data_IF_616637842671
#
_entry.id   IF_616637842671
#
_cell.length_a   1.000
_cell.length_b   1.000
_cell.length_c   1.000
_cell.angle_alpha   90.00
_cell.angle_beta   90.00
_cell.angle_gamma   90.00
#
_symmetry.space_group_name_H-M   'P 1'
#
loop_
_entity.id
_entity.type
_entity.pdbx_description
1 polymer ?
#
# COMPACT_ATOMS: atom_id res chain seq x y z
N UNK A 1 28.08 -43.14 7.49
CA UNK A 1 26.82 -42.80 7.57
C UNK A 1 26.55 -41.77 8.88
N UNK A 2 26.57 -41.68 10.03
CA UNK A 2 26.15 -40.58 10.74
C UNK A 2 26.71 -39.07 10.13
N UNK A 3 27.94 -39.52 10.24
CA UNK A 3 28.52 -37.95 9.69
C UNK A 3 28.06 -37.22 8.27
N UNK A 4 28.46 -37.74 7.59
CA UNK A 4 27.12 -37.59 6.07
C UNK A 4 26.18 -37.02 6.28
N UNK A 5 25.16 -37.97 7.46
CA UNK A 5 23.76 -37.14 7.18
C UNK A 5 23.28 -36.08 7.80
N UNK A 6 24.68 -35.97 9.16
CA UNK A 6 24.66 -34.40 9.75
C UNK A 6 25.32 -33.40 8.91
N UNK A 7 26.06 -33.85 7.66
CA UNK A 7 26.26 -32.88 6.66
C UNK A 7 25.43 -32.59 5.79
N UNK A 8 24.66 -33.14 5.61
CA UNK A 8 23.45 -32.84 4.87
C UNK A 8 22.38 -32.25 5.56
N UNK A 9 21.91 -32.00 6.65
CA UNK A 9 20.78 -32.00 7.34
C UNK A 9 21.40 -30.39 7.99
N UNK A 10 22.83 -30.15 7.83
CA UNK A 10 23.51 -28.70 8.17
C UNK A 10 23.44 -27.66 6.83
N UNK A 11 23.39 -28.58 5.91
CA UNK A 11 23.60 -27.74 4.33
C UNK A 11 22.17 -27.35 4.15
N UNK A 12 21.04 -28.49 4.09
CA UNK A 12 19.79 -27.75 4.38
C UNK A 12 18.79 -27.12 4.99
N UNK A 13 19.78 -27.11 6.23
CA UNK A 13 19.42 -25.75 7.50
C UNK A 13 20.35 -24.65 6.59
N UNK A 14 21.02 -24.42 6.20
CA UNK A 14 21.42 -23.10 5.46
C UNK A 14 21.13 -22.85 4.72
N UNK A 15 20.26 -23.57 3.12
CA UNK A 15 19.29 -23.52 2.44
C UNK A 15 18.02 -22.74 2.81
N UNK A 16 17.82 -23.45 3.93
CA UNK A 16 16.16 -22.89 4.23
C UNK A 16 16.06 -21.15 5.23
N UNK A 17 17.59 -20.68 5.45
CA UNK A 17 17.63 -19.64 6.25
C UNK A 17 17.87 -18.05 4.98
N UNK A 18 17.86 -18.72 3.87
CA UNK A 18 18.13 -17.27 3.44
C UNK A 18 16.89 -16.45 3.34
N UNK A 19 17.20 -14.79 3.55
CA UNK A 19 16.03 -14.41 3.90
C UNK A 19 15.45 -14.50 2.43
N UNK A 20 14.48 -14.24 2.19
CA UNK A 20 13.64 -13.30 0.88
C UNK A 20 14.05 -12.52 0.31
N UNK A 21 14.82 -12.71 -0.93
CA UNK A 21 14.97 -11.33 -1.68
C UNK A 21 14.25 -10.09 -1.58
N UNK A 22 14.93 -9.22 -0.39
CA UNK A 22 14.27 -7.59 -0.74
C UNK A 22 14.25 -7.05 -1.85
N UNK A 23 13.50 -6.59 -2.72
CA UNK A 23 13.43 -5.72 -3.43
C UNK A 23 14.22 -4.40 -3.05
N UNK A 24 15.09 -4.40 -2.88
CA UNK A 24 15.31 -2.52 -2.79
C UNK A 24 14.95 -1.88 -3.71
N UNK A 25 14.14 -0.53 -3.94
CA UNK A 25 14.18 0.36 -4.71
C UNK A 25 15.44 0.40 -5.97
N UNK A 26 15.44 0.66 -7.26
CA UNK A 26 16.51 0.87 -7.57
C UNK A 26 16.92 1.90 -7.36
N UNK A 27 19.10 1.66 -8.07
CA UNK A 27 19.86 2.89 -7.42
C UNK A 27 19.34 3.73 -8.15
N UNK A 28 19.49 5.03 -7.48
CA UNK A 28 19.49 6.31 -8.00
C UNK A 28 17.63 6.92 -8.07
N UNK A 29 16.59 5.92 -7.13
CA UNK A 29 15.73 6.43 -6.97
C UNK A 29 15.73 7.47 -5.65
N UNK A 30 14.07 8.21 -6.15
CA UNK A 30 14.59 9.30 -5.48
C UNK A 30 13.00 9.70 -4.65
N UNK A 31 12.56 9.75 -3.79
CA UNK A 31 11.35 10.16 -2.63
C UNK A 31 11.06 11.41 -3.13
N UNK A 32 10.11 11.81 -3.78
CA UNK A 32 9.44 13.62 -4.03
C UNK A 32 8.10 13.14 -3.36
N UNK A 33 8.34 14.23 -2.76
CA UNK A 33 6.80 14.58 -2.30
C UNK A 33 5.42 14.83 -3.14
N UNK A 34 4.43 13.88 -3.47
CA UNK A 34 3.38 13.98 -4.37
C UNK A 34 2.39 15.32 -3.77
N UNK A 35 2.10 14.81 -2.55
CA UNK A 35 0.82 15.75 -1.92
C UNK A 35 0.98 15.52 0.07
N UNK A 36 0.88 16.69 0.41
CA UNK A 36 0.71 17.03 1.86
C UNK A 36 0.02 17.31 2.39
N UNK A 37 -0.29 17.49 3.54
CA UNK A 37 -1.73 18.16 3.99
C UNK A 37 -2.97 16.86 3.85
N UNK A 38 -2.55 16.05 4.04
CA UNK A 38 -3.83 14.64 3.89
C UNK A 38 -3.94 14.19 5.85
N UNK A 39 -5.06 14.11 6.06
CA UNK A 39 -5.56 13.64 7.05
C UNK A 39 -5.62 12.01 6.80
N UNK A 40 -3.84 11.78 7.23
CA UNK A 40 -4.03 10.20 7.59
C UNK A 40 -4.45 9.24 6.54
N UNK A 41 -3.88 9.44 4.91
CA UNK A 41 -4.47 8.37 4.10
C UNK A 41 -4.05 6.99 4.35
N UNK A 42 -4.51 5.98 4.32
CA UNK A 42 -4.74 4.81 4.53
C UNK A 42 -4.30 4.00 3.37
N UNK A 43 -5.40 3.72 2.47
CA UNK A 43 -5.30 3.27 1.30
C UNK A 43 -6.08 4.11 -0.47
N UNK A 44 -5.41 3.54 -1.52
CA UNK A 44 -5.80 4.32 -2.90
C UNK A 44 -5.77 3.25 -3.78
N UNK A 45 -7.05 4.32 -4.50
CA UNK A 45 -7.39 3.59 -5.94
C UNK A 45 -7.35 4.32 -6.97
N UNK A 46 -6.49 4.06 -8.37
CA UNK A 46 -6.43 5.31 -9.28
C UNK A 46 -7.66 4.39 -10.24
N UNK A 47 -7.96 5.28 -11.52
CA UNK A 47 -8.82 4.68 -12.22
C UNK A 47 -8.01 4.66 -13.28
N UNK A 48 -8.20 3.38 -14.04
CA UNK A 48 -6.82 3.70 -15.14
C UNK A 48 -7.10 4.51 -16.70
N UNK A 49 -6.37 4.76 -17.38
CA UNK A 49 -6.27 6.16 -18.35
C UNK A 49 -6.73 7.56 -18.06
N UNK A 50 -6.68 7.71 -16.84
CA UNK A 50 -7.52 9.18 -16.41
C UNK A 50 -5.84 9.69 -15.10
N UNK A 51 -6.45 10.62 -14.72
CA UNK A 51 -5.54 11.60 -13.73
C UNK A 51 -6.38 11.32 -12.37
N UNK A 52 -7.51 10.77 -12.60
CA UNK A 52 -7.97 10.36 -11.00
C UNK A 52 -7.72 9.16 -10.12
N UNK A 53 -7.23 9.95 -8.68
CA UNK A 53 -6.81 8.62 -7.95
C UNK A 53 -8.11 8.78 -6.46
N UNK A 54 -8.54 8.29 -6.11
CA UNK A 54 -9.62 7.60 -4.94
C UNK A 54 -8.47 7.46 -3.99
N UNK A 55 -8.81 7.91 -2.05
CA UNK A 55 -7.96 7.48 -1.41
C UNK A 55 -8.91 7.71 -0.69
N UNK A 56 -8.76 7.10 0.59
CA UNK A 56 -9.21 6.90 2.36
C UNK A 56 -8.62 7.61 3.27
N UNK A 57 -8.95 8.70 3.85
CA UNK A 57 -8.93 8.71 4.94
C UNK A 57 -9.06 8.05 6.04
N UNK A 58 -8.52 7.74 7.26
CA UNK A 58 -9.17 6.86 8.37
C UNK A 58 -9.81 7.43 9.59
N UNK A 59 -10.35 8.43 9.41
CA UNK A 59 -11.47 9.06 9.60
C UNK A 59 -12.98 9.04 8.74
N UNK A 60 -12.68 8.08 8.11
CA UNK A 60 -14.25 8.11 7.14
C UNK A 60 -14.06 8.57 5.82
N UNK A 61 -13.80 9.56 5.22
CA UNK A 61 -13.47 10.27 4.03
C UNK A 61 -13.49 9.26 2.72
N UNK A 62 -13.64 9.61 2.05
CA UNK A 62 -13.03 9.01 0.68
C UNK A 62 -12.53 10.36 0.26
N UNK A 63 -11.60 10.43 -0.48
CA UNK A 63 -11.35 11.71 -1.06
C UNK A 63 -10.72 11.46 -2.71
N UNK A 64 -10.92 12.26 -3.03
CA UNK A 64 -10.35 12.87 -4.70
C UNK A 64 -9.33 13.72 -5.39
N UNK A 65 -8.30 13.39 -5.74
CA UNK A 65 -7.41 14.29 -6.62
C UNK A 65 -7.56 13.40 -8.14
N UNK A 66 -7.63 15.25 -8.64
CA UNK A 66 -7.07 14.44 -10.10
C UNK A 66 -5.69 15.42 -10.33
N UNK A 67 -4.89 14.65 -10.58
CA UNK A 67 -3.62 14.63 -10.58
C UNK A 67 -3.22 15.46 -9.20
N UNK A 68 -2.06 16.58 -9.09
CA UNK A 68 -1.98 17.08 -7.87
C UNK A 68 -3.27 17.75 -6.93
N UNK A 69 -3.95 18.09 -7.82
CA UNK A 69 -5.37 18.53 -7.09
C UNK A 69 -5.80 18.17 -6.04
N UNK A 70 -6.26 18.22 -5.08
CA UNK A 70 -7.32 17.72 -3.97
C UNK A 70 -8.35 18.61 -4.42
N UNK A 71 -9.59 17.77 -4.74
CA UNK A 71 -10.96 17.79 -4.55
C UNK A 71 -11.50 18.19 -3.10
N UNK A 72 -11.87 19.24 -2.86
CA UNK A 72 -12.36 20.27 -1.55
C UNK A 72 -13.11 19.18 -0.75
N UNK A 73 -14.11 19.02 -1.89
CA UNK A 73 -15.63 18.09 -0.92
C UNK A 73 -14.85 17.11 -1.15
N UNK A 74 -14.81 15.84 -0.06
CA UNK A 74 -14.95 14.14 0.18
C UNK A 74 -16.10 13.74 -0.65
N UNK A 75 -15.74 12.88 -1.83
CA UNK A 75 -16.97 12.29 -2.41
C UNK A 75 -17.94 11.10 -1.26
N UNK A 76 -17.52 10.87 -0.44
CA UNK A 76 -17.99 10.14 0.50
C UNK A 76 -17.66 9.83 1.66
N UNK A 77 -18.46 10.14 2.99
CA UNK A 77 -18.38 9.77 4.13
C UNK A 77 -18.85 8.74 4.84
N UNK A 78 -18.04 8.26 5.55
CA UNK A 78 -18.83 6.80 6.10
C UNK A 78 -18.60 7.12 7.88
N UNK A 79 -19.40 6.52 8.38
CA UNK A 79 -19.38 7.03 9.77
C UNK A 79 -18.43 5.69 10.55
N UNK A 80 -17.44 5.79 11.21
CA UNK A 80 -16.45 4.38 11.43
C UNK A 80 -15.90 5.64 12.92
N UNK A 81 -14.91 4.06 13.53
CA UNK A 81 -14.57 4.53 15.08
C UNK A 81 -12.87 4.41 14.31
N UNK A 82 -12.68 5.50 14.78
CA UNK A 82 -10.96 6.19 13.84
C UNK A 82 -10.21 5.77 15.01
N UNK A 83 -9.91 5.37 16.17
CA UNK A 83 -8.84 5.00 17.19
C UNK A 83 -7.90 3.42 16.45
N UNK A 84 -6.80 3.78 17.32
CA UNK A 84 -5.93 2.21 17.01
C UNK A 84 -6.31 1.67 15.43
N UNK A 85 -6.24 0.63 14.84
CA UNK A 85 -6.10 0.18 13.45
C UNK A 85 -7.63 0.66 13.17
N UNK A 86 -8.25 1.12 13.61
CA UNK A 86 -9.75 0.91 13.37
C UNK A 86 -9.88 2.43 12.31
N UNK A 87 -10.81 2.26 11.69
CA UNK A 87 -11.14 3.35 10.61
C UNK A 87 -11.72 3.21 9.05
N UNK A 88 -11.85 3.75 8.07
CA UNK A 88 -11.57 3.17 6.90
C UNK A 88 -10.17 2.98 6.08
N UNK A 89 -10.16 1.54 6.20
CA UNK A 89 -9.27 1.13 5.66
C UNK A 89 -8.76 0.47 4.50
N UNK A 90 -9.84 0.14 3.45
CA UNK A 90 -9.04 -0.12 1.91
C UNK A 90 -10.56 0.46 0.99
N UNK A 91 -9.92 0.66 0.59
CA UNK A 91 -10.51 0.37 -1.59
C UNK A 91 -10.25 0.07 -2.42
N UNK A 92 -11.34 -0.38 -2.99
CA UNK A 92 -11.57 -1.25 -4.48
C UNK A 92 -12.16 -0.36 -4.98
N UNK A 93 -11.11 0.08 -7.04
CA UNK A 93 -12.18 0.23 -7.72
C UNK A 93 -12.76 -1.45 -8.59
N UNK A 94 -13.68 -1.49 -8.89
CA UNK A 94 -13.99 -2.06 -9.71
C UNK A 94 -13.28 -2.09 -11.32
N UNK A 95 -12.90 -3.39 -11.80
CA UNK A 95 -12.53 -3.51 -12.72
C UNK A 95 -12.64 -2.93 -13.63
N UNK A 96 -14.19 -2.31 -14.18
CA UNK A 96 -14.79 -2.11 -15.22
C UNK A 96 -15.30 -0.58 -14.75
N UNK A 97 -14.50 -0.38 -13.61
CA UNK A 97 -14.84 1.05 -13.18
C UNK A 97 -14.09 2.65 -14.47
N UNK A 98 -15.31 3.18 -15.02
CA UNK A 98 -14.42 3.85 -16.14
C UNK A 98 -15.53 5.25 -15.83
N UNK A 99 -14.78 6.52 -15.39
CA UNK A 99 -15.51 7.64 -14.91
C UNK A 99 -15.73 8.97 -16.21
#
# INVERSE_FOLDING_TARGET
MRKALAAILMTLFVLGALPPASFAAPRGSKVVRYKGDLNFPIDMGWVPGTKTTFFTEKTGRIRVMQGRKLIKRPCARLDVASDGERGLLGLALHPNYRK
#
